data_IF_182718585033
#
_entry.id   IF_182718585033
#
_cell.length_a   1.000
_cell.length_b   1.000
_cell.length_c   1.000
_cell.angle_alpha   90.00
_cell.angle_beta   90.00
_cell.angle_gamma   90.00
#
_symmetry.space_group_name_H-M   'P 1'
#
loop_
_entity.id
_entity.type
_entity.pdbx_description
1 polymer ?
#
# COMPACT_ATOMS: atom_id res chain seq x y z
N UNK A 1 14.44 6.66 -0.37
CA UNK A 1 15.26 7.31 0.47
C UNK A 1 16.52 8.52 0.05
N UNK A 2 16.70 8.00 -1.13
CA UNK A 2 17.94 8.81 -1.62
C UNK A 2 17.82 10.05 -1.73
N UNK A 3 16.78 10.41 -2.21
CA UNK A 3 15.96 11.46 -2.97
C UNK A 3 15.45 12.41 -2.21
N UNK A 4 14.25 11.63 -0.90
CA UNK A 4 13.26 12.82 -0.52
C UNK A 4 14.09 13.39 0.26
N UNK A 5 15.42 13.77 1.12
CA UNK A 5 16.04 14.80 2.00
C UNK A 5 16.64 15.87 1.00
N UNK A 6 16.53 15.51 -0.41
CA UNK A 6 17.40 16.46 -1.01
C UNK A 6 16.20 17.67 -1.34
N UNK A 7 16.48 18.92 -1.40
CA UNK A 7 16.06 20.38 -2.00
C UNK A 7 15.58 20.51 -2.96
N UNK A 8 16.31 19.84 -3.84
CA UNK A 8 16.17 19.92 -5.37
C UNK A 8 16.09 18.78 -5.62
N UNK A 9 15.01 18.48 -5.71
CA UNK A 9 14.63 16.71 -6.24
C UNK A 9 14.23 16.70 -7.35
N UNK A 10 14.67 16.07 -7.95
CA UNK A 10 15.07 15.36 -9.49
C UNK A 10 13.12 14.88 -9.39
N UNK A 11 12.98 14.83 -10.86
CA UNK A 11 11.44 14.03 -10.99
C UNK A 11 11.86 12.71 -11.35
N UNK A 12 10.37 12.00 -11.11
CA UNK A 12 10.73 10.62 -10.83
C UNK A 12 9.98 9.84 -11.61
N UNK A 13 10.17 9.11 -12.81
CA UNK A 13 9.46 8.32 -13.37
C UNK A 13 9.27 6.92 -13.12
N UNK A 14 8.37 6.23 -13.49
CA UNK A 14 8.33 4.36 -13.31
C UNK A 14 7.87 3.98 -14.50
N UNK A 15 8.34 2.83 -14.79
CA UNK A 15 7.77 2.04 -15.73
C UNK A 15 7.90 0.79 -15.48
N UNK A 16 6.20 0.36 -14.87
CA UNK A 16 5.34 -0.68 -14.39
C UNK A 16 6.30 -2.31 -14.47
N UNK A 17 7.18 -2.93 -14.05
CA UNK A 17 7.16 -4.51 -14.47
C UNK A 17 6.83 -5.32 -13.13
N UNK A 18 6.55 -5.21 -12.17
CA UNK A 18 5.77 -5.48 -11.06
C UNK A 18 4.70 -6.62 -11.24
N UNK A 19 4.09 -7.37 -9.98
CA UNK A 19 3.00 -8.11 -10.13
C UNK A 19 1.48 -7.14 -10.18
N UNK A 20 1.81 -6.42 -8.57
CA UNK A 20 0.68 -5.50 -8.26
C UNK A 20 1.26 -4.00 -9.16
N UNK A 21 1.77 -3.47 -8.79
CA UNK A 21 2.24 -1.97 -9.14
C UNK A 21 1.19 -1.12 -9.21
N UNK A 22 1.05 -1.18 -7.61
CA UNK A 22 0.06 -0.14 -6.88
C UNK A 22 0.29 0.89 -7.32
N UNK A 23 1.61 1.59 -6.94
CA UNK A 23 2.49 2.94 -7.25
C UNK A 23 1.64 3.35 -8.60
N UNK A 24 2.03 2.51 -9.44
CA UNK A 24 1.56 2.85 -11.28
C UNK A 24 -0.06 3.00 -11.11
N UNK A 25 -0.54 2.05 -10.89
CA UNK A 25 -2.23 2.01 -10.57
C UNK A 25 -2.03 3.85 -10.07
N UNK A 26 -2.01 3.60 -8.97
CA UNK A 26 -2.12 5.18 -8.34
C UNK A 26 -2.34 6.88 -9.15
N UNK A 27 -1.32 6.24 -9.79
CA UNK A 27 -0.53 7.26 -10.82
C UNK A 27 -1.75 7.15 -12.58
N UNK A 28 -2.15 5.58 -12.54
CA UNK A 28 -2.94 5.62 -14.14
C UNK A 28 -1.17 5.95 -15.47
N UNK A 29 -0.94 5.03 -14.62
CA UNK A 29 0.29 4.65 -16.08
C UNK A 29 -0.30 3.48 -16.36
N UNK A 30 0.00 3.12 -17.56
CA UNK A 30 -0.32 2.12 -18.06
C UNK A 30 0.42 0.63 -17.73
N UNK A 31 0.18 -0.35 -17.48
CA UNK A 31 0.61 -1.62 -17.25
C UNK A 31 0.22 -2.61 -18.19
N UNK A 32 1.33 -3.44 -18.44
CA UNK A 32 1.93 -4.54 -19.21
C UNK A 32 2.07 -3.98 -20.70
N UNK A 33 2.22 -2.73 -20.97
CA UNK A 33 2.94 -1.81 -22.15
C UNK A 33 4.29 -0.89 -21.83
N UNK A 34 4.98 -1.28 -21.73
CA UNK A 34 6.59 -0.73 -20.92
C UNK A 34 6.53 0.43 -21.79
N UNK A 35 6.46 0.58 -23.23
CA UNK A 35 6.46 1.64 -24.19
C UNK A 35 5.41 2.88 -24.14
N UNK A 36 4.00 2.10 -23.83
CA UNK A 36 3.45 3.29 -23.40
C UNK A 36 3.86 3.87 -22.04
N UNK A 37 4.33 3.07 -20.95
CA UNK A 37 4.68 3.74 -19.98
C UNK A 37 5.90 4.70 -20.07
N UNK A 38 6.57 4.40 -20.92
CA UNK A 38 7.77 5.10 -21.44
C UNK A 38 7.52 6.48 -22.50
N UNK A 39 6.53 6.63 -23.13
CA UNK A 39 6.03 8.06 -23.89
C UNK A 39 5.28 8.31 -22.89
N UNK A 40 4.67 8.21 -21.51
CA UNK A 40 4.27 9.33 -20.98
C UNK A 40 6.02 10.27 -20.32
N UNK A 41 6.89 9.85 -19.75
CA UNK A 41 7.81 10.42 -19.73
C UNK A 41 8.38 11.31 -20.69
N UNK A 42 8.13 11.07 -21.74
CA UNK A 42 8.56 11.85 -23.44
C UNK A 42 7.76 13.19 -23.18
N UNK A 43 6.44 12.81 -22.85
CA UNK A 43 5.18 14.02 -22.49
C UNK A 43 5.79 14.87 -21.65
N UNK A 44 6.27 14.43 -20.86
CA UNK A 44 6.61 15.55 -19.42
C UNK A 44 5.95 16.14 -18.71
N UNK A 45 4.73 15.21 -18.75
CA UNK A 45 3.75 15.27 -17.74
C UNK A 45 4.53 15.05 -16.39
N UNK A 46 3.67 15.74 -15.25
CA UNK A 46 4.19 15.98 -14.26
C UNK A 46 3.27 16.08 -13.18
N UNK A 47 3.05 14.99 -12.05
CA UNK A 47 2.08 15.33 -10.69
C UNK A 47 3.07 15.77 -9.38
N UNK A 48 2.52 16.39 -8.59
CA UNK A 48 2.98 16.32 -6.95
C UNK A 48 2.57 15.21 -6.56
N UNK A 49 3.21 14.92 -5.66
CA UNK A 49 2.69 14.02 -4.68
C UNK A 49 3.54 14.23 -3.22
N UNK A 50 2.53 13.98 -2.42
CA UNK A 50 3.00 13.43 -0.88
C UNK A 50 4.12 12.60 -0.72
N UNK A 51 4.63 12.78 0.17
CA UNK A 51 6.03 12.00 0.58
C UNK A 51 5.85 11.51 2.11
N UNK A 52 5.95 10.29 2.38
CA UNK A 52 5.70 9.97 3.97
C UNK A 52 6.77 9.87 4.60
N UNK A 53 7.24 10.44 5.86
CA UNK A 53 8.39 10.05 6.60
C UNK A 53 7.72 9.31 8.20
N UNK A 54 8.64 8.31 8.15
CA UNK A 54 9.09 7.11 9.15
C UNK A 54 9.97 7.28 9.98
N UNK A 55 9.98 6.65 10.97
CA UNK A 55 11.22 7.13 11.92
C UNK A 55 12.20 7.89 11.64
N UNK A 56 12.20 8.78 11.63
CA UNK A 56 12.69 10.10 11.37
C UNK A 56 13.80 10.15 9.87
N UNK A 57 14.22 8.96 9.48
CA UNK A 57 14.71 9.29 8.24
C UNK A 57 14.11 8.54 7.27
N UNK A 58 13.43 7.77 7.39
CA UNK A 58 12.82 6.53 5.92
C UNK A 58 11.91 7.06 5.26
N UNK A 59 11.43 7.24 4.16
CA UNK A 59 10.47 7.85 3.41
C UNK A 59 9.60 6.48 2.53
N UNK A 60 8.59 6.63 2.32
CA UNK A 60 7.94 5.52 1.76
C UNK A 60 6.87 6.72 1.19
N UNK A 61 6.49 6.46 -0.29
CA UNK A 61 5.48 7.17 -1.24
C UNK A 61 4.26 6.28 -1.90
N UNK A 62 4.02 5.39 -1.07
CA UNK A 62 2.66 4.67 -1.11
C UNK A 62 1.93 4.30 0.08
N UNK A 63 2.48 3.27 0.53
CA UNK A 63 2.16 2.50 1.84
C UNK A 63 3.20 2.19 2.82
N UNK A 64 3.00 2.68 4.37
CA UNK A 64 3.31 2.00 5.91
C UNK A 64 2.43 1.12 5.93
N UNK A 65 2.99 0.04 6.30
CA UNK A 65 1.89 -0.74 7.12
C UNK A 65 2.79 -1.57 8.18
N UNK A 66 2.05 -2.03 9.48
CA UNK A 66 2.45 -2.44 10.88
C UNK A 66 1.92 -3.14 10.90
N UNK A 67 2.15 -4.70 11.66
CA UNK A 67 1.01 -5.60 12.46
C UNK A 67 1.57 -7.05 11.83
N UNK A 68 0.72 -7.91 12.21
CA UNK A 68 0.97 -9.55 12.09
C UNK A 68 1.44 -10.20 10.80
N UNK A 69 0.35 -9.33 9.51
CA UNK A 69 1.03 -9.56 8.14
C UNK A 69 1.98 -9.06 7.60
N UNK A 70 2.42 -7.95 8.04
CA UNK A 70 3.77 -7.15 7.45
C UNK A 70 4.81 -8.19 6.92
N UNK A 71 4.83 -9.25 7.83
CA UNK A 71 5.97 -10.70 7.14
C UNK A 71 5.66 -10.71 6.22
N UNK A 72 4.15 -10.90 5.78
CA UNK A 72 3.85 -11.56 4.67
C UNK A 72 4.72 -10.83 3.29
N UNK A 73 4.94 -9.45 3.05
CA UNK A 73 5.90 -9.38 2.35
C UNK A 73 7.59 -9.91 1.74
N UNK A 74 7.58 -10.21 2.89
CA UNK A 74 9.14 -10.54 2.83
C UNK A 74 9.62 -12.17 2.77
N UNK A 75 8.50 -12.83 3.18
CA UNK A 75 8.52 -14.37 3.26
C UNK A 75 7.86 -15.38 2.11
N UNK A 76 7.40 -14.36 0.98
CA UNK A 76 7.25 -15.38 -0.39
C UNK A 76 8.28 -15.19 -0.67
N UNK A 77 9.16 -16.02 -1.64
CA UNK A 77 10.09 -16.45 -2.60
C UNK A 77 10.01 -15.87 -3.92
N UNK A 78 10.74 -14.80 -4.24
CA UNK A 78 10.64 -14.10 -5.49
C UNK A 78 10.13 -15.11 -7.08
N UNK A 79 10.50 -16.20 -7.07
CA UNK A 79 10.56 -17.36 -7.60
C UNK A 79 9.33 -17.93 -7.95
N UNK A 80 8.29 -17.82 -6.62
CA UNK A 80 6.83 -18.01 -6.40
C UNK A 80 6.37 -16.98 -6.94
N UNK A 81 6.71 -15.71 -6.44
CA UNK A 81 5.99 -14.21 -6.57
C UNK A 81 5.68 -14.58 -8.43
N UNK A 82 7.06 -14.52 -9.45
CA UNK A 82 7.24 -14.54 -10.63
C UNK A 82 5.92 -15.60 -10.96
N UNK A 83 5.70 -16.47 -10.63
CA UNK A 83 5.06 -17.81 -11.26
C UNK A 83 3.34 -17.63 -11.02
N UNK A 84 3.43 -17.65 -9.62
CA UNK A 84 1.91 -17.48 -8.86
C UNK A 84 1.56 -16.08 -8.76
N UNK A 85 1.96 -15.61 -9.27
CA UNK A 85 1.69 -13.28 -8.99
C UNK A 85 0.85 -13.70 -8.30
N UNK A 86 -0.13 -12.58 -8.21
CA UNK A 86 -1.00 -12.01 -7.00
C UNK A 86 -1.98 -13.49 -5.83
N UNK A 87 -1.93 -14.61 -6.24
CA UNK A 87 -2.23 -16.06 -5.37
C UNK A 87 -1.55 -16.59 -5.01
N UNK A 88 0.09 -16.46 -5.22
CA UNK A 88 1.00 -16.56 -3.81
C UNK A 88 1.22 -15.66 -3.16
N UNK A 89 0.29 -14.48 -3.24
CA UNK A 89 0.34 -13.10 -1.59
C UNK A 89 -0.88 -14.06 -0.85
N UNK A 90 -2.32 -14.40 -1.58
CA UNK A 90 -3.51 -15.25 -1.33
C UNK A 90 -3.26 -15.94 -0.15
N UNK A 91 -2.45 -17.35 -1.29
CA UNK A 91 -2.09 -18.37 0.15
C UNK A 91 -0.98 -18.41 1.14
N UNK A 92 -0.09 -17.25 0.82
CA UNK A 92 0.96 -17.43 2.05
C UNK A 92 -0.22 -15.81 2.85
N UNK A 93 -0.93 -14.90 2.96
CA UNK A 93 -1.97 -14.69 3.61
C UNK A 93 -2.54 -15.64 4.38
N UNK A 94 -3.46 -16.89 3.36
CA UNK A 94 -4.01 -17.57 4.50
C UNK A 94 -3.43 -18.79 5.56
N UNK A 95 -2.37 -19.05 5.34
CA UNK A 95 -1.34 -19.45 5.92
C UNK A 95 -0.75 -18.68 7.33
N UNK A 96 -1.16 -17.45 6.93
CA UNK A 96 -0.74 -16.36 8.24
C UNK A 96 -1.25 -15.91 9.00
N UNK A 97 -2.63 -16.36 8.43
CA UNK A 97 -4.31 -15.63 9.34
C UNK A 97 -3.96 -16.08 10.51
N UNK A 98 -4.08 -17.72 11.08
CA UNK A 98 -4.35 -17.70 12.20
C UNK A 98 -3.33 -17.46 12.69
N UNK A 99 -2.23 -16.83 12.82
CA UNK A 99 -0.76 -16.24 13.48
C UNK A 99 -1.23 -14.85 13.80
N UNK A 100 -2.26 -14.49 13.12
CA UNK A 100 -2.68 -13.02 13.27
C UNK A 100 -2.83 -12.57 14.91
N UNK A 101 -2.52 -12.08 15.18
CA UNK A 101 -2.82 -11.24 16.75
C UNK A 101 -3.28 -9.72 16.69
N UNK A 102 -4.20 -9.58 17.56
CA UNK A 102 -4.34 -8.08 18.21
C UNK A 102 -3.30 -7.54 19.35
N UNK A 103 -2.73 -6.45 18.34
CA UNK A 103 -1.95 -5.63 19.62
C UNK A 103 -2.98 -4.58 20.10
N UNK A 104 -2.68 -4.04 21.75
CA UNK A 104 -3.31 -2.88 21.73
C UNK A 104 -2.33 -1.35 21.13
N UNK A 105 -2.62 -0.69 20.87
CA UNK A 105 -2.40 0.52 20.44
C UNK A 105 -2.84 2.28 21.10
N UNK A 106 -1.86 2.89 21.09
CA UNK A 106 -2.49 3.94 21.12
C UNK A 106 -1.92 5.09 19.62
N UNK A 107 -2.49 5.53 19.11
CA UNK A 107 -2.63 6.03 17.84
C UNK A 107 -3.22 7.84 17.61
N UNK A 108 -2.83 8.64 17.52
CA UNK A 108 -2.62 10.05 17.94
C UNK A 108 -2.61 10.30 16.47
N UNK A 109 -3.80 11.24 15.60
CA UNK A 109 -4.33 11.55 14.56
C UNK A 109 -4.46 13.09 14.63
N UNK A 110 -5.24 14.41 13.46
CA UNK A 110 -5.49 15.36 13.54
C UNK A 110 -6.76 15.80 14.20
N UNK A 111 -7.80 14.32 13.50
CA UNK A 111 -8.80 14.15 14.08
C UNK A 111 -8.83 13.44 15.70
N UNK A 112 -8.14 13.35 16.65
CA UNK A 112 -7.86 12.54 17.48
C UNK A 112 -7.05 11.46 18.31
N UNK A 113 -7.87 10.85 18.98
CA UNK A 113 -6.81 9.55 19.31
C UNK A 113 -7.53 8.25 19.15
N UNK A 114 -7.10 7.57 18.52
CA UNK A 114 -7.46 5.91 18.85
C UNK A 114 -7.11 5.23 19.64
N UNK A 115 -7.51 4.55 21.22
CA UNK A 115 -6.82 3.70 21.66
C UNK A 115 -8.24 2.36 21.80
N UNK A 116 -6.91 1.11 21.04
CA UNK A 116 -7.78 -0.26 21.23
C UNK A 116 -6.79 -1.45 20.71
N UNK A 117 -7.36 -2.13 19.96
CA UNK A 117 -6.72 -3.38 19.38
C UNK A 117 -6.79 -3.96 18.47
N UNK A 118 -5.61 -3.91 17.43
CA UNK A 118 -5.70 -3.63 15.79
C UNK A 118 -5.06 -5.36 15.64
N UNK A 119 -4.69 -5.23 14.56
CA UNK A 119 -3.75 -6.55 13.71
C UNK A 119 -3.16 -6.10 13.10
N UNK A 120 -3.66 -4.95 12.31
CA UNK A 120 -2.81 -4.54 10.94
C UNK A 120 -3.27 -2.87 11.40
N UNK A 121 -2.22 -2.34 10.83
CA UNK A 121 -2.27 -0.90 10.70
C UNK A 121 -1.75 -0.40 9.13
N UNK A 122 -1.93 0.32 8.56
CA UNK A 122 -1.87 0.89 7.21
C UNK A 122 -1.80 2.27 6.94
N UNK A 123 -1.03 3.19 6.83
CA UNK A 123 -0.63 4.61 6.33
C UNK A 123 -0.55 4.80 4.90
N UNK A 124 -1.66 5.41 3.96
CA UNK A 124 -1.63 5.14 2.65
C UNK A 124 -1.47 6.58 2.47
N UNK A 125 -1.00 6.70 1.31
CA UNK A 125 -0.76 7.89 0.18
C UNK A 125 -1.24 8.07 -0.81
N UNK A 126 -1.95 6.63 -1.16
CA UNK A 126 -2.78 6.26 -2.41
C UNK A 126 -3.80 5.86 -2.63
N UNK A 127 -4.74 4.89 -3.30
CA UNK A 127 -6.01 4.42 -3.15
C UNK A 127 -5.54 3.26 -3.70
N UNK A 128 -4.06 2.93 -3.84
CA UNK A 128 -3.89 1.34 -4.57
C UNK A 128 -2.85 1.02 -3.30
N UNK A 129 -3.57 -0.46 -2.95
CA UNK A 129 -2.85 -1.24 -1.59
C UNK A 129 -3.15 -2.52 -2.05
N UNK A 130 -2.07 -3.23 -1.93
CA UNK A 130 -1.74 -4.59 -2.52
C UNK A 130 -2.75 -5.16 -4.11
N UNK A 131 -3.00 -4.34 -4.92
CA UNK A 131 -3.67 -4.38 -6.05
C UNK A 131 -5.17 -4.29 -5.96
N UNK A 132 -5.80 -3.66 -4.66
CA UNK A 132 -7.16 -2.91 -4.17
C UNK A 132 -7.14 -1.49 -4.62
N UNK A 133 -7.78 -1.11 -5.67
CA UNK A 133 -7.64 0.27 -5.85
C UNK A 133 -8.93 1.51 -4.89
N UNK A 134 -9.77 0.64 -4.00
CA UNK A 134 -10.97 1.03 -3.13
C UNK A 134 -10.84 0.97 -1.96
N UNK A 135 -9.37 0.63 -1.49
CA UNK A 135 -9.24 0.85 -0.13
C UNK A 135 -9.21 2.00 0.39
N UNK A 136 -9.08 2.87 -0.53
CA UNK A 136 -8.81 4.21 0.33
C UNK A 136 -9.13 5.09 -1.19
N UNK A 137 -10.47 4.89 -1.38
CA UNK A 137 -10.85 5.92 -2.78
C UNK A 137 -10.96 7.35 -3.01
N UNK A 138 -10.70 8.36 -1.47
CA UNK A 138 -10.94 9.20 -1.69
C UNK A 138 -9.34 9.66 -1.36
N UNK A 139 -8.96 9.22 -1.80
CA UNK A 139 -7.38 9.50 -1.04
C UNK A 139 -6.79 10.16 -2.42
N UNK A 140 -6.21 11.51 -2.10
CA UNK A 140 -5.81 12.93 -2.87
C UNK A 140 -4.10 12.91 -2.73
N UNK A 141 -3.73 12.90 -3.82
CA UNK A 141 -2.42 12.42 -4.15
C UNK A 141 -1.34 13.85 -3.61
N UNK A 142 -1.65 14.97 -2.98
CA UNK A 142 -0.73 15.75 -2.99
C UNK A 142 -1.95 17.32 -1.51
N UNK A 143 -2.51 16.33 -1.08
CA UNK A 143 -2.95 17.27 -0.13
C UNK A 143 -2.70 17.22 1.41
N UNK A 144 -1.11 16.45 1.53
CA UNK A 144 -0.58 16.64 2.99
C UNK A 144 -1.42 15.75 3.79
N UNK A 145 -2.05 14.68 3.59
CA UNK A 145 -2.99 14.10 4.62
C UNK A 145 -2.35 12.32 4.35
N UNK A 146 -2.64 11.74 5.36
CA UNK A 146 -2.31 9.99 5.14
C UNK A 146 -3.75 9.62 5.46
N UNK A 147 -4.10 8.31 4.71
CA UNK A 147 -5.30 7.64 5.01
C UNK A 147 -4.62 6.51 5.80
N UNK A 148 -4.91 6.53 7.10
CA UNK A 148 -5.16 5.39 8.42
C UNK A 148 -5.97 4.56 7.94
N UNK A 149 -5.88 3.44 7.93
CA UNK A 149 -6.87 1.95 7.79
C UNK A 149 -6.36 1.47 8.87
N UNK A 150 -7.26 0.69 10.06
CA UNK A 150 -7.47 -0.24 11.20
C UNK A 150 -7.76 -1.20 10.84
N UNK A 151 -7.15 -2.99 11.31
CA UNK A 151 -7.90 -3.64 10.50
C UNK A 151 -8.11 -4.62 12.25
N UNK A 152 -9.40 -3.91 12.91
CA UNK A 152 -9.13 -4.03 14.30
C UNK A 152 -9.72 -5.87 14.49
N UNK A 153 -9.96 -6.48 13.69
CA UNK A 153 -9.68 -8.07 13.74
C UNK A 153 -8.90 -9.03 13.40
N UNK A 154 -8.76 -10.14 13.94
CA UNK A 154 -7.49 -11.07 14.28
C UNK A 154 -8.23 -12.61 13.76
N UNK A 155 -9.55 -12.70 13.37
CA UNK A 155 -10.33 -13.44 13.15
C UNK A 155 -10.32 -14.24 11.40
N UNK A 156 -9.77 -15.37 11.03
CA UNK A 156 -9.75 -15.38 9.84
C UNK A 156 -10.58 -15.28 8.66
N UNK A 157 -12.44 -15.76 9.49
CA UNK A 157 -13.05 -15.40 8.57
C UNK A 157 -13.58 -13.64 8.77
N UNK A 158 -13.14 -13.35 9.39
CA UNK A 158 -13.74 -11.87 9.19
C UNK A 158 -12.56 -10.71 8.25
N UNK A 159 -11.18 -11.63 8.72
CA UNK A 159 -10.36 -11.39 7.38
C UNK A 159 -10.20 -11.47 6.25
N UNK A 160 -11.08 -12.62 5.75
CA UNK A 160 -11.22 -13.19 4.60
C UNK A 160 -12.40 -12.63 4.04
N UNK A 161 -13.56 -12.08 5.09
CA UNK A 161 -14.68 -11.40 4.15
C UNK A 161 -13.97 -9.68 3.94
N UNK A 162 -13.14 -9.55 4.67
CA UNK A 162 -12.27 -8.00 4.52
C UNK A 162 -11.79 -8.28 3.16
N UNK A 163 -10.96 -8.94 3.02
CA UNK A 163 -10.18 -9.46 1.48
C UNK A 163 -11.42 -9.44 0.16
N UNK A 164 -12.30 -10.20 0.49
CA UNK A 164 -13.58 -10.09 -0.25
C UNK A 164 -13.82 -8.77 -0.72
N UNK A 165 -14.46 -8.00 0.43
CA UNK A 165 -14.47 -6.65 0.32
C UNK A 165 -13.96 -5.68 -0.40
N UNK A 166 -12.58 -5.65 -0.20
CA UNK A 166 -11.59 -5.17 -0.37
C UNK A 166 -11.17 -5.40 -2.39
N UNK A 167 -11.46 -6.73 -2.61
CA UNK A 167 -11.44 -6.97 -4.10
C UNK A 167 -12.98 -6.19 -4.98
N UNK A 168 -14.14 -6.64 -4.67
CA UNK A 168 -15.49 -5.82 -4.51
C UNK A 168 -15.67 -4.02 -4.64
N UNK A 169 -14.97 -4.03 -3.95
CA UNK A 169 -14.85 -2.25 -3.78
C UNK A 169 -15.09 -1.75 -2.35
N UNK A 170 -14.49 -2.44 -1.48
CA UNK A 170 -15.07 -2.00 0.12
C UNK A 170 -15.64 -0.81 -0.12
N UNK A 171 -16.80 -0.34 0.00
CA UNK A 171 -17.41 0.99 0.71
C UNK A 171 -17.78 0.29 2.27
N UNK A 172 -17.41 1.29 3.21
CA UNK A 172 -17.82 1.58 4.70
C UNK A 172 -17.55 2.50 5.17
#
# INVERSE_FOLDING_TARGET
NGVAPLENRPKLAFIPTGTTNDYARALKIPMGDPVAAARIIEKNQTIKMDIGQAYGKKYFINIAAAGTLTELTYSVPSEIKSRLGYLAYVAKGAEMLPKSKLRKVHIEHDHGVFEGKVSLIFVALTNSIGGFEKLAPDTVLDDGNFTLILVKTARLFDMLALMIQAINGGQH
#
